data_IF_623637681071
#
_entry.id   IF_623637681071
#
_cell.length_a   1.000
_cell.length_b   1.000
_cell.length_c   1.000
_cell.angle_alpha   90.00
_cell.angle_beta   90.00
_cell.angle_gamma   90.00
#
_symmetry.space_group_name_H-M   'P 1'
#
loop_
_entity.id
_entity.type
_entity.pdbx_description
1 polymer ?
#
# COMPACT_ATOMS: atom_id res chain seq x y z
N UNK A 1 -1.57 -14.22 -26.13
CA UNK A 1 0.08 -13.94 -26.51
C UNK A 1 0.39 -12.75 -25.44
N UNK A 2 1.16 -12.50 -24.70
CA UNK A 2 1.89 -11.58 -23.86
C UNK A 2 2.84 -10.92 -24.67
N UNK A 3 2.36 -9.49 -24.49
CA UNK A 3 3.09 -8.32 -25.41
C UNK A 3 4.53 -7.98 -24.10
N UNK A 4 5.69 -7.69 -24.94
CA UNK A 4 6.64 -7.03 -24.30
C UNK A 4 6.79 -5.86 -24.82
N UNK A 5 7.46 -4.84 -23.95
CA UNK A 5 7.20 -3.32 -24.20
C UNK A 5 8.93 -3.11 -23.55
N UNK A 6 9.92 -2.58 -23.73
CA UNK A 6 10.93 -1.45 -23.12
C UNK A 6 9.81 0.12 -23.09
N UNK A 7 9.95 0.07 -21.47
CA UNK A 7 9.01 1.43 -20.90
C UNK A 7 10.68 2.69 -21.58
N UNK A 8 9.39 3.54 -22.20
CA UNK A 8 10.32 4.54 -22.95
C UNK A 8 10.46 5.60 -22.00
N UNK A 9 9.96 5.85 -20.82
CA UNK A 9 10.11 6.40 -19.81
C UNK A 9 11.58 5.91 -18.19
N UNK A 10 11.93 4.86 -18.46
CA UNK A 10 13.35 3.75 -18.49
C UNK A 10 14.06 5.37 -18.64
N UNK A 11 14.68 5.24 -16.96
CA UNK A 11 15.81 6.10 -16.80
C UNK A 11 17.03 4.87 -16.07
N UNK A 12 18.61 5.22 -16.57
CA UNK A 12 19.37 4.53 -15.92
C UNK A 12 19.86 4.75 -14.44
N UNK A 13 19.68 6.41 -14.51
CA UNK A 13 19.96 6.59 -13.24
C UNK A 13 19.11 7.88 -12.80
N UNK A 14 17.67 7.30 -11.94
CA UNK A 14 16.66 7.80 -11.99
C UNK A 14 16.70 9.16 -11.14
N UNK A 15 16.44 10.05 -11.08
CA UNK A 15 16.33 11.88 -10.06
C UNK A 15 15.03 11.14 -9.45
N UNK A 16 15.10 11.43 -8.42
CA UNK A 16 13.97 11.48 -7.48
C UNK A 16 13.76 12.65 -6.95
N UNK A 17 11.99 12.99 -6.95
CA UNK A 17 11.64 14.17 -6.12
C UNK A 17 12.03 14.10 -4.59
N UNK A 18 12.21 15.14 -4.51
CA UNK A 18 12.43 15.77 -3.12
C UNK A 18 11.13 15.29 -2.04
N UNK A 19 9.78 15.30 -2.50
CA UNK A 19 9.19 14.74 -1.51
C UNK A 19 9.32 13.48 -1.77
N UNK A 20 9.05 12.45 -2.39
CA UNK A 20 9.18 11.75 -2.74
C UNK A 20 10.34 10.84 -1.16
N UNK A 21 11.66 11.59 -1.75
CA UNK A 21 12.75 10.51 -1.13
C UNK A 21 12.73 11.11 0.63
N UNK A 22 12.09 12.33 0.81
CA UNK A 22 11.79 12.65 2.37
C UNK A 22 10.25 11.67 2.52
N UNK A 23 9.32 10.56 2.35
CA UNK A 23 8.40 9.81 2.70
C UNK A 23 9.09 8.73 2.48
N UNK A 24 9.94 8.10 1.67
CA UNK A 24 10.09 6.75 1.45
C UNK A 24 11.39 7.21 2.28
N UNK A 25 12.11 7.25 2.76
CA UNK A 25 13.38 7.65 3.56
C UNK A 25 12.56 7.68 5.11
N UNK A 26 11.79 7.81 5.11
CA UNK A 26 11.04 7.92 6.85
C UNK A 26 11.45 6.53 7.35
N UNK A 27 12.36 6.57 8.83
CA UNK A 27 12.38 5.99 9.35
C UNK A 27 11.00 5.05 10.16
N UNK A 28 9.77 6.28 10.32
CA UNK A 28 9.22 5.75 10.59
C UNK A 28 8.36 4.09 9.93
N UNK A 29 8.23 3.86 8.94
CA UNK A 29 7.24 3.20 8.32
C UNK A 29 7.48 1.97 8.57
N UNK A 30 8.58 1.39 8.78
CA UNK A 30 8.44 -0.50 9.21
C UNK A 30 8.62 -0.09 11.01
N UNK A 31 8.76 0.91 11.26
CA UNK A 31 8.55 0.83 12.38
C UNK A 31 7.38 0.76 13.34
N UNK A 32 6.62 1.33 12.37
CA UNK A 32 4.97 1.47 12.56
C UNK A 32 4.39 -0.25 12.69
N UNK A 33 4.71 -0.55 11.50
CA UNK A 33 4.08 -1.96 10.86
C UNK A 33 4.67 -3.00 12.21
N UNK A 34 6.10 -2.96 12.54
CA UNK A 34 6.33 -3.37 13.84
C UNK A 34 5.06 -3.45 14.78
N UNK A 35 5.11 -2.11 15.03
CA UNK A 35 4.00 -2.06 16.77
C UNK A 35 2.94 -2.65 16.45
N UNK A 36 2.67 -3.18 15.23
CA UNK A 36 0.95 -3.45 15.50
C UNK A 36 1.36 -5.19 15.92
N UNK A 37 0.77 -5.64 16.44
CA UNK A 37 1.04 -6.95 17.70
C UNK A 37 0.88 -7.97 16.57
N UNK A 38 -0.12 -8.00 14.91
CA UNK A 38 -0.41 -9.06 14.00
C UNK A 38 0.99 -9.21 13.16
N UNK A 39 1.83 -8.52 13.26
CA UNK A 39 3.34 -7.72 12.35
C UNK A 39 4.31 -9.42 12.58
N UNK A 40 4.40 -10.08 11.45
CA UNK A 40 5.35 -10.65 11.19
C UNK A 40 5.52 -10.89 9.54
N UNK A 41 6.70 -10.60 9.04
CA UNK A 41 7.18 -10.45 8.00
C UNK A 41 6.67 -11.71 7.24
N UNK A 42 6.01 -11.63 6.01
CA UNK A 42 5.50 -12.71 5.48
C UNK A 42 6.68 -13.74 4.42
N UNK A 43 6.06 -14.72 4.45
CA UNK A 43 6.91 -15.71 3.94
C UNK A 43 7.38 -15.63 2.52
N UNK A 44 9.00 -15.35 2.04
CA UNK A 44 9.38 -15.60 0.77
C UNK A 44 9.92 -17.05 0.22
N UNK A 45 8.39 -17.58 -0.15
CA UNK A 45 8.88 -18.66 -0.53
C UNK A 45 9.58 -19.13 -1.87
N UNK A 46 10.72 -19.75 -1.66
CA UNK A 46 11.55 -20.41 -2.95
C UNK A 46 10.82 -21.97 -3.68
N UNK A 47 10.91 -21.65 -4.74
CA UNK A 47 9.96 -22.95 -5.52
C UNK A 47 11.10 -23.20 -6.65
N UNK A 48 12.11 -24.05 -6.17
CA UNK A 48 13.20 -24.92 -6.66
C UNK A 48 12.96 -25.59 -7.77
N UNK A 49 12.02 -26.69 -7.70
CA UNK A 49 10.88 -27.35 -8.38
C UNK A 49 10.69 -26.65 -9.41
N UNK A 50 10.07 -25.63 -9.86
CA UNK A 50 9.31 -24.92 -10.67
C UNK A 50 10.59 -24.37 -11.35
N UNK A 51 11.78 -23.13 -10.89
CA UNK A 51 12.89 -23.05 -11.24
C UNK A 51 13.82 -23.79 -12.24
N UNK A 52 14.18 -25.43 -11.69
CA UNK A 52 14.32 -26.26 -12.33
C UNK A 52 14.01 -26.47 -13.63
N UNK A 53 12.27 -26.43 -13.42
CA UNK A 53 11.40 -26.96 -14.90
C UNK A 53 11.81 -26.10 -16.01
N UNK A 54 11.85 -24.43 -15.15
CA UNK A 54 12.12 -23.13 -16.73
C UNK A 54 13.65 -23.22 -16.93
N UNK A 55 14.44 -24.17 -16.20
CA UNK A 55 15.63 -23.85 -16.49
C UNK A 55 16.53 -22.47 -16.09
N UNK A 56 15.91 -21.94 -15.16
CA UNK A 56 16.60 -20.90 -13.76
C UNK A 56 17.46 -21.20 -12.99
N UNK A 57 18.10 -20.43 -12.37
CA UNK A 57 18.91 -20.59 -10.73
C UNK A 57 17.76 -20.44 -10.18
N UNK A 58 17.28 -19.68 -9.32
CA UNK A 58 16.19 -19.33 -8.42
C UNK A 58 14.98 -18.92 -8.82
N UNK A 59 13.94 -19.00 -8.02
CA UNK A 59 12.77 -18.76 -8.24
C UNK A 59 11.91 -17.96 -6.25
N UNK A 60 11.55 -16.89 -6.56
CA UNK A 60 10.94 -16.76 -5.03
C UNK A 60 9.94 -15.84 -5.21
N UNK A 61 8.48 -16.28 -4.48
CA UNK A 61 7.52 -15.65 -4.08
C UNK A 61 7.43 -14.88 -3.16
N UNK A 62 6.95 -13.46 -2.75
CA UNK A 62 6.48 -13.11 -1.36
C UNK A 62 4.96 -13.10 -1.20
N UNK A 63 4.63 -13.88 -0.33
CA UNK A 63 3.32 -14.54 -0.08
C UNK A 63 2.68 -13.58 1.25
N UNK A 64 2.37 -12.49 0.09
CA UNK A 64 1.13 -11.41 1.22
C UNK A 64 -0.11 -11.54 1.60
N UNK A 65 -0.18 -13.12 1.22
CA UNK A 65 -1.50 -13.80 1.86
C UNK A 65 -1.60 -13.87 3.29
N UNK A 66 -0.34 -13.62 4.14
CA UNK A 66 -0.28 -13.90 5.08
C UNK A 66 -0.54 -11.99 5.62
N UNK A 67 -0.40 -11.23 5.36
CA UNK A 67 -0.25 -10.04 5.83
C UNK A 67 -1.29 -9.66 6.72
N UNK A 68 -1.14 -9.46 7.74
CA UNK A 68 -1.97 -8.79 8.98
C UNK A 68 -3.23 -9.47 9.03
N UNK A 69 -3.30 -11.05 8.35
CA UNK A 69 -4.49 -11.76 8.40
C UNK A 69 -5.10 -11.23 7.08
N UNK A 70 -5.10 -10.18 6.20
CA UNK A 70 -6.05 -9.43 5.51
C UNK A 70 -5.74 -10.18 3.53
N UNK A 71 -5.16 -11.41 3.94
CA UNK A 71 -4.93 -11.87 2.13
C UNK A 71 -4.51 -10.90 1.81
N UNK A 72 -3.90 -9.67 1.55
CA UNK A 72 -2.93 -8.88 1.03
C UNK A 72 -2.50 -7.90 1.44
N UNK A 73 -1.22 -7.41 0.85
CA UNK A 73 -0.50 -6.36 1.21
C UNK A 73 -0.87 -5.20 1.59
N UNK A 74 -2.36 -4.30 0.59
CA UNK A 74 -2.69 -2.98 0.70
C UNK A 74 -2.51 -2.39 1.95
N UNK A 75 -2.91 -3.32 3.25
CA UNK A 75 -3.08 -2.70 4.35
C UNK A 75 -1.43 -2.03 5.14
N UNK A 76 -0.36 -2.47 4.58
CA UNK A 76 1.02 -1.83 4.36
C UNK A 76 0.74 -0.27 4.30
N UNK A 77 0.24 -0.16 2.87
CA UNK A 77 -0.06 1.58 2.57
C UNK A 77 -0.46 2.16 3.40
N UNK A 78 -2.13 1.35 3.59
CA UNK A 78 -2.95 2.00 3.99
C UNK A 78 -2.84 2.26 6.01
N UNK A 79 -2.37 1.70 6.49
CA UNK A 79 -1.59 1.52 8.01
C UNK A 79 -0.99 3.22 8.20
N UNK A 80 -0.09 2.86 7.26
CA UNK A 80 0.82 4.28 7.11
C UNK A 80 0.40 5.75 6.70
N UNK A 81 -0.53 6.00 5.41
CA UNK A 81 -1.36 6.54 5.42
C UNK A 81 -2.18 6.75 6.13
N UNK A 82 -2.75 6.31 6.97
CA UNK A 82 -3.70 6.63 8.21
C UNK A 82 -3.01 7.12 9.76
N UNK A 83 -1.67 6.34 9.96
CA UNK A 83 -0.74 7.12 10.78
C UNK A 83 -0.25 8.87 10.68
N UNK A 84 -0.08 8.73 9.23
CA UNK A 84 0.61 10.09 8.81
C UNK A 84 -0.43 10.93 8.77
N UNK A 85 -1.94 11.06 8.07
CA UNK A 85 -2.72 11.99 8.48
C UNK A 85 -3.35 12.26 9.96
N UNK A 86 -3.35 10.87 10.63
CA UNK A 86 -3.33 11.26 12.63
C UNK A 86 -2.62 12.13 13.02
N UNK A 87 -1.12 11.84 12.74
CA UNK A 87 0.08 12.48 13.31
C UNK A 87 0.22 13.92 12.95
N UNK A 88 0.12 14.60 11.79
CA UNK A 88 -0.20 15.40 10.95
C UNK A 88 -1.40 16.21 11.45
N UNK A 89 -2.48 15.80 11.68
CA UNK A 89 -3.49 16.58 12.28
C UNK A 89 -3.20 16.99 13.72
N UNK A 90 -2.55 15.77 14.50
CA UNK A 90 -2.54 15.93 15.84
C UNK A 90 -1.33 17.37 16.58
N UNK A 91 -0.37 17.14 15.70
CA UNK A 91 0.91 18.38 15.48
C UNK A 91 0.17 19.54 14.95
N UNK A 92 -0.87 19.70 14.17
CA UNK A 92 -1.74 21.18 13.85
C UNK A 92 -2.45 21.78 15.16
N UNK A 93 -3.33 20.59 15.97
CA UNK A 93 -3.34 20.95 17.04
C UNK A 93 -2.52 21.25 18.59
N UNK A 94 -1.37 21.03 18.10
CA UNK A 94 -0.82 21.53 19.28
C UNK A 94 -0.74 20.33 20.30
N UNK A 95 -1.04 18.99 19.67
CA UNK A 95 -1.49 18.04 21.52
C UNK A 95 0.01 16.78 20.70
N UNK A 96 -0.06 16.09 22.14
CA UNK A 96 1.14 15.02 22.22
C UNK A 96 1.70 14.62 20.63
N UNK A 97 2.98 14.82 20.38
CA UNK A 97 3.38 13.89 19.55
C UNK A 97 3.24 12.33 19.60
N UNK A 98 3.08 12.00 18.50
CA UNK A 98 2.79 10.30 18.02
C UNK A 98 4.05 10.17 17.53
N UNK A 99 4.51 8.93 17.98
CA UNK A 99 5.41 7.48 17.36
C UNK A 99 4.63 6.17 17.19
N UNK A 100 5.98 5.54 16.39
CA UNK A 100 5.20 4.68 15.59
C UNK A 100 4.85 3.42 16.62
N UNK A 101 5.66 3.73 17.90
CA UNK A 101 5.53 3.04 18.74
C UNK A 101 4.46 2.62 19.68
N UNK A 102 3.66 4.28 20.11
CA UNK A 102 2.72 4.47 20.38
C UNK A 102 1.15 4.75 20.59
N UNK A 103 1.72 4.87 18.72
CA UNK A 103 0.02 4.36 17.55
C UNK A 103 -0.94 3.84 17.85
N UNK A 104 -0.35 2.91 18.04
CA UNK A 104 -1.92 1.81 18.39
C UNK A 104 -1.47 1.34 20.11
N UNK A 105 -1.37 1.82 20.57
CA UNK A 105 -0.83 1.28 21.67
C UNK A 105 -1.18 2.14 22.93
N UNK A 106 -1.38 3.34 22.67
CA UNK A 106 -1.57 5.10 23.94
C UNK A 106 -2.21 6.25 23.05
N UNK A 107 -2.66 6.19 21.69
CA UNK A 107 -2.98 7.51 21.34
C UNK A 107 -4.23 7.82 21.85
N UNK A 108 -4.33 9.09 22.39
CA UNK A 108 -5.24 9.29 22.52
C UNK A 108 -6.67 10.37 21.42
N UNK A 109 -7.25 9.62 20.76
CA UNK A 109 -8.43 9.45 20.12
C UNK A 109 -9.62 9.44 20.66
N UNK A 110 -10.51 10.80 20.45
CA UNK A 110 -11.82 10.11 20.42
C UNK A 110 -12.73 8.97 19.66
N UNK A 111 -13.50 8.00 19.99
CA UNK A 111 -14.10 7.27 19.14
C UNK A 111 -14.86 7.81 17.59
N UNK A 112 -14.50 7.41 17.02
CA UNK A 112 -15.16 8.17 15.45
C UNK A 112 -14.54 9.78 15.76
N UNK A 113 -13.67 10.18 16.35
CA UNK A 113 -13.15 11.57 15.92
C UNK A 113 -12.28 11.97 14.49
N UNK A 114 -12.48 10.44 13.65
CA UNK A 114 -12.05 10.57 12.27
C UNK A 114 -13.12 9.73 11.34
N UNK A 115 -13.14 9.98 10.69
CA UNK A 115 -13.84 8.97 9.43
C UNK A 115 -12.66 9.24 7.86
N UNK A 116 -12.73 7.85 7.87
CA UNK A 116 -11.66 7.95 6.55
C UNK A 116 -12.73 7.30 5.38
N UNK A 117 -12.61 7.55 4.07
CA UNK A 117 -13.79 7.25 3.01
C UNK A 117 -12.20 6.76 1.81
N UNK A 118 -12.48 6.24 1.16
CA UNK A 118 -12.10 5.55 -0.58
C UNK A 118 -12.95 4.62 -0.96
N UNK A 119 -12.65 4.83 -2.22
CA UNK A 119 -13.22 3.83 -3.83
C UNK A 119 -12.14 2.76 -3.52
N UNK A 120 -12.80 1.77 -3.80
CA UNK A 120 -12.19 0.46 -3.87
C UNK A 120 -12.65 -0.85 -4.78
N UNK A 121 -12.22 -1.19 -5.36
CA UNK A 121 -12.04 -2.75 -6.11
C UNK A 121 -12.58 -4.02 -4.94
N UNK A 122 -12.21 -3.83 -3.42
CA UNK A 122 -11.66 -4.99 -2.47
C UNK A 122 -10.22 -4.40 -1.84
N UNK A 123 -9.37 -4.59 -1.88
CA UNK A 123 -8.45 -4.99 -0.96
C UNK A 123 -7.78 -3.61 -0.21
N UNK A 124 -7.79 -2.47 -1.05
CA UNK A 124 -7.57 -1.22 -0.61
C UNK A 124 -8.61 -0.61 0.72
N UNK A 125 -10.20 -1.28 0.04
CA UNK A 125 -10.96 -0.24 1.00
C UNK A 125 -10.85 -1.27 2.25
N UNK A 126 -10.94 -2.84 2.13
CA UNK A 126 -10.71 -4.10 3.17
C UNK A 126 -9.53 -2.84 4.30
N UNK A 127 -8.44 -2.94 4.04
CA UNK A 127 -6.83 -2.22 4.34
C UNK A 127 -7.56 -0.71 5.30
N UNK A 128 -8.39 -0.16 4.52
CA UNK A 128 -8.35 1.32 5.24
C UNK A 128 -9.68 1.19 6.33
N UNK A 129 -10.65 -0.02 6.70
CA UNK A 129 -11.32 -0.18 6.86
C UNK A 129 -10.97 -0.69 8.32
N UNK A 130 -9.81 -2.17 7.98
CA UNK A 130 -9.21 -2.41 8.82
C UNK A 130 -8.44 -1.09 9.66
N UNK A 131 -7.67 -0.42 9.69
CA UNK A 131 -7.10 0.23 10.04
C UNK A 131 -7.49 1.46 10.90
N UNK A 132 -9.00 1.88 10.41
CA UNK A 132 -9.91 2.06 11.04
C UNK A 132 -10.57 1.96 12.33
N UNK A 133 -11.18 0.80 12.30
CA UNK A 133 -11.30 -0.04 12.68
C UNK A 133 -10.07 -0.41 14.09
N UNK A 134 -9.16 -0.85 14.28
CA UNK A 134 -8.17 -0.95 14.64
C UNK A 134 -8.16 0.72 16.11
N UNK A 135 -8.09 2.09 15.32
CA UNK A 135 -8.17 2.76 16.18
C UNK A 135 -9.35 3.22 16.65
N UNK A 136 -10.92 2.48 16.52
CA UNK A 136 -11.88 2.74 17.13
C UNK A 136 -12.13 4.36 16.09
N UNK A 137 -11.90 4.40 14.82
CA UNK A 137 -12.05 5.42 13.57
C UNK A 137 -13.48 4.91 12.98
N UNK A 138 -14.54 5.68 12.21
CA UNK A 138 -14.94 5.05 11.36
C UNK A 138 -14.60 5.29 9.45
N UNK A 139 -15.23 4.35 8.84
CA UNK A 139 -14.94 4.02 7.55
C UNK A 139 -16.11 4.11 6.93
N UNK A 140 -15.56 4.85 5.48
CA UNK A 140 -16.91 5.06 4.63
C UNK A 140 -16.57 4.14 3.13
N UNK A 141 -16.56 3.08 2.95
CA UNK A 141 -16.10 2.36 1.37
C UNK A 141 -16.97 2.30 0.41
N UNK A 142 -16.52 3.11 -0.80
CA UNK A 142 -17.57 3.36 -1.74
C UNK A 142 -16.81 2.39 -2.78
N UNK A 143 -17.86 1.02 -3.06
CA UNK A 143 -17.41 0.22 -4.07
C UNK A 143 -18.41 0.34 -5.55
N UNK A 144 -17.63 0.04 -7.05
CA UNK A 144 -18.42 0.15 -7.72
C UNK A 144 -20.08 -0.84 -8.33
N UNK A 145 -20.84 -0.83 -9.16
CA UNK A 145 -22.06 -1.59 -8.62
C UNK A 145 -21.83 -3.24 -9.09
N UNK A 146 -21.11 -3.37 -9.97
CA UNK A 146 -20.44 -4.98 -10.32
C UNK A 146 -19.45 -5.67 -9.28
N UNK A 147 -19.51 -4.55 -8.07
CA UNK A 147 -18.34 -5.44 -7.03
C UNK A 147 -19.14 -6.86 -6.77
N UNK A 148 -18.25 -7.82 -6.42
CA UNK A 148 -18.46 -9.13 -6.13
C UNK A 148 -18.54 -9.05 -4.56
N UNK A 149 -19.67 -9.69 -3.95
CA UNK A 149 -20.18 -10.00 -2.70
C UNK A 149 -19.17 -10.44 -1.41
N UNK A 150 -18.66 -10.92 -1.86
CA UNK A 150 -17.54 -11.26 -0.78
C UNK A 150 -16.75 -10.57 -0.46
N UNK A 151 -16.29 -9.45 -1.62
CA UNK A 151 -15.87 -8.31 -1.12
C UNK A 151 -15.93 -7.06 0.03
N UNK A 152 -17.71 -7.20 -0.70
CA UNK A 152 -18.00 -6.65 -0.15
C UNK A 152 -18.56 -6.83 1.94
N UNK A 153 -18.87 -7.83 1.72
CA UNK A 153 -18.90 -8.60 3.36
C UNK A 153 -17.58 -8.60 3.94
N UNK A 154 -16.57 -8.65 3.43
CA UNK A 154 -14.89 -8.76 4.10
C UNK A 154 -14.93 -7.32 4.61
N UNK A 155 -15.34 -6.10 3.84
CA UNK A 155 -14.94 -4.62 4.49
C UNK A 155 -16.05 -4.56 5.96
N UNK A 156 -17.58 -4.86 5.37
CA UNK A 156 -18.43 -4.98 6.30
C UNK A 156 -17.86 -5.31 7.88
N UNK A 157 -17.53 -6.57 7.38
CA UNK A 157 -16.60 -7.38 8.60
C UNK A 157 -16.13 -6.34 9.32
N UNK A 158 -15.22 -5.52 8.74
CA UNK A 158 -14.33 -4.19 9.96
C UNK A 158 -15.01 -3.28 9.98
N UNK A 159 -15.88 -3.64 10.23
CA UNK A 159 -17.18 -2.70 10.82
C UNK A 159 -17.05 -1.32 10.37
N UNK A 160 -16.99 -1.22 8.54
CA UNK A 160 -16.73 0.10 8.02
C UNK A 160 -18.63 -0.08 7.23
N UNK A 161 -19.02 1.10 6.60
CA UNK A 161 -20.05 1.71 6.46
C UNK A 161 -19.64 1.38 4.42
N UNK A 162 -20.41 0.27 3.69
CA UNK A 162 -20.14 0.29 2.00
C UNK A 162 -21.42 0.69 1.58
N UNK A 163 -21.04 1.92 0.37
CA UNK A 163 -21.86 2.47 -0.35
C UNK A 163 -21.55 2.10 -1.74
N UNK A 164 -22.21 1.22 -2.36
CA UNK A 164 -22.77 1.01 -3.86
C UNK A 164 -23.01 1.95 -4.46
N UNK A 165 -21.68 1.76 -5.82
CA UNK A 165 -22.25 3.15 -6.65
C UNK A 165 -22.59 2.14 -7.74
N UNK A 166 -24.22 3.28 -7.96
CA UNK A 166 -24.56 2.47 -9.68
C UNK A 166 -23.48 3.42 -10.90
N UNK A 167 -22.35 2.70 -11.25
CA UNK A 167 -21.40 3.50 -11.43
C UNK A 167 -20.26 2.80 -11.79
N UNK A 168 -18.95 3.37 -12.72
CA UNK A 168 -17.68 2.44 -12.41
C UNK A 168 -16.96 3.16 -11.40
N UNK A 169 -15.34 2.52 -11.74
CA UNK A 169 -14.56 3.17 -10.21
C UNK A 169 -14.50 4.14 -10.20
N UNK A 170 -14.22 5.12 -11.52
CA UNK A 170 -13.91 6.39 -11.27
C UNK A 170 -14.92 7.51 -10.57
N UNK A 171 -16.13 6.96 -11.20
CA UNK A 171 -17.76 7.73 -10.35
C UNK A 171 -17.38 7.22 -8.71
N UNK A 172 -17.16 6.04 -8.64
CA UNK A 172 -17.03 6.27 -7.60
C UNK A 172 -16.05 6.41 -6.73
N UNK A 173 -14.96 7.01 -7.42
CA UNK A 173 -13.76 7.52 -6.60
C UNK A 173 -14.23 9.10 -6.51
N UNK A 174 -14.88 9.49 -7.16
CA UNK A 174 -15.58 10.99 -7.32
C UNK A 174 -16.80 11.20 -6.23
N UNK A 175 -17.51 10.28 -6.09
CA UNK A 175 -18.71 9.96 -4.94
C UNK A 175 -17.44 10.23 -3.86
N UNK A 176 -16.66 9.26 -3.20
CA UNK A 176 -15.97 9.48 -2.21
C UNK A 176 -15.00 10.83 -2.15
N UNK A 177 -14.39 11.19 -3.01
CA UNK A 177 -13.72 12.44 -2.65
C UNK A 177 -14.57 13.98 -2.43
N UNK A 178 -16.08 13.58 -3.05
CA UNK A 178 -17.09 14.90 -2.90
C UNK A 178 -17.81 15.07 -1.49
N UNK A 179 -18.05 13.65 -1.47
CA UNK A 179 -18.68 13.43 -0.10
C UNK A 179 -18.02 13.62 1.15
N UNK A 180 -16.27 13.05 1.15
CA UNK A 180 -15.58 13.52 1.95
C UNK A 180 -15.39 15.05 2.09
N UNK A 181 -15.18 15.66 1.11
CA UNK A 181 -15.12 17.09 1.50
C UNK A 181 -16.35 17.68 2.10
N UNK A 182 -17.73 17.87 1.64
CA UNK A 182 -19.07 18.09 2.39
C UNK A 182 -19.07 17.37 3.99
N UNK A 183 -18.51 16.35 4.66
CA UNK A 183 -18.79 15.56 5.81
C UNK A 183 -17.46 15.89 6.35
N UNK A 184 -16.42 16.88 6.00
CA UNK A 184 -15.15 16.40 6.44
C UNK A 184 -14.07 15.52 6.67
N UNK A 185 -14.74 14.31 5.68
CA UNK A 185 -13.89 13.15 6.26
C UNK A 185 -12.57 12.98 5.80
N UNK A 186 -12.05 12.06 5.85
CA UNK A 186 -10.20 11.78 5.54
C UNK A 186 -10.08 10.96 4.19
N UNK A 187 -9.61 11.51 2.62
CA UNK A 187 -9.70 10.82 1.70
C UNK A 187 -8.56 9.84 2.08
N UNK A 188 -8.47 7.97 1.34
CA UNK A 188 -7.26 7.64 1.96
C UNK A 188 -7.07 6.87 0.65
N UNK A 189 -7.11 7.07 -0.60
CA UNK A 189 -7.13 6.67 -1.98
C UNK A 189 -5.39 6.58 -2.31
N UNK A 190 -4.98 5.02 -3.26
CA UNK A 190 -4.01 4.48 -3.45
C UNK A 190 -3.77 4.71 -5.44
N UNK A 191 -4.54 5.99 -5.47
CA UNK A 191 -4.14 7.05 -6.79
C UNK A 191 -3.94 8.06 -6.34
N UNK A 192 -3.72 9.15 -7.26
CA UNK A 192 -3.58 10.48 -7.49
C UNK A 192 -3.96 11.27 -8.43
N UNK A 193 -4.33 12.56 -7.97
CA UNK A 193 -4.82 13.58 -8.81
C UNK A 193 -4.40 14.55 -8.83
N UNK A 194 -4.81 15.61 -9.49
CA UNK A 194 -3.80 17.14 -9.15
C UNK A 194 -4.04 17.84 -8.34
N UNK A 195 -3.39 18.17 -7.08
CA UNK A 195 -3.53 18.41 -5.82
C UNK A 195 -4.16 17.50 -4.45
N UNK A 196 -3.83 15.94 -4.57
CA UNK A 196 -4.17 15.12 -3.76
C UNK A 196 -2.84 13.92 -4.27
N UNK A 197 -1.56 14.53 -4.13
CA UNK A 197 -0.16 13.43 -4.15
C UNK A 197 -0.01 12.67 -2.66
N UNK A 198 -0.15 13.89 -1.69
CA UNK A 198 0.42 13.45 -0.42
C UNK A 198 0.06 11.84 0.10
N UNK A 199 -1.00 11.67 0.05
CA UNK A 199 -1.64 10.67 0.90
C UNK A 199 -1.01 9.21 0.18
N UNK A 200 -1.56 9.22 -1.60
CA UNK A 200 -0.70 8.26 -2.23
C UNK A 200 0.57 7.90 -2.48
N UNK A 201 1.54 9.08 -2.15
CA UNK A 201 2.95 8.93 -1.95
C UNK A 201 2.98 8.38 -0.37
N UNK A 202 2.62 8.38 0.62
CA UNK A 202 2.17 7.55 2.23
C UNK A 202 2.14 6.14 1.79
N UNK A 203 0.59 5.87 0.92
CA UNK A 203 0.60 4.70 0.69
C UNK A 203 1.40 4.09 -0.21
N UNK A 204 2.86 4.79 -0.90
CA UNK A 204 3.75 3.81 -1.79
C UNK A 204 4.54 3.66 -0.84
N UNK A 205 5.02 5.53 0.05
CA UNK A 205 6.36 4.68 1.21
C UNK A 205 6.00 2.98 2.33
N UNK A 206 4.46 2.96 2.50
CA UNK A 206 4.15 2.11 3.24
C UNK A 206 4.41 0.44 2.51
N UNK A 207 4.15 0.48 1.41
CA UNK A 207 4.38 -0.79 0.66
C UNK A 207 6.33 -1.09 0.60
N UNK A 208 7.08 -0.27 1.04
CA UNK A 208 8.33 -0.39 1.12
C UNK A 208 8.31 -1.33 1.91
N UNK A 209 7.67 -1.55 3.01
CA UNK A 209 8.10 -2.61 4.07
C UNK A 209 7.78 -4.40 3.08
N UNK A 210 7.61 -4.53 2.63
CA UNK A 210 7.35 -5.60 1.55
C UNK A 210 9.00 -6.19 1.36
N UNK A 211 9.12 -5.00 0.23
CA UNK A 211 10.70 -5.11 -0.46
C UNK A 211 11.83 -5.08 0.67
N UNK A 212 11.74 -4.73 1.72
CA UNK A 212 12.70 -4.48 3.08
C UNK A 212 12.61 -5.94 3.54
N UNK A 213 11.70 -6.69 3.58
CA UNK A 213 11.81 -7.79 4.14
C UNK A 213 11.62 -8.98 3.24
N UNK A 214 12.05 -8.52 2.09
CA UNK A 214 12.78 -9.84 1.06
C UNK A 214 14.18 -9.38 1.47
N UNK A 215 14.47 -8.02 0.88
CA UNK A 215 15.98 -7.98 1.26
C UNK A 215 16.73 -8.84 2.61
N UNK A 216 15.77 -8.75 3.69
CA UNK A 216 16.41 -9.15 4.72
C UNK A 216 16.35 -10.67 4.53
N UNK A 217 15.42 -11.17 4.02
CA UNK A 217 15.24 -12.90 4.40
C UNK A 217 16.66 -13.49 3.38
N UNK A 218 16.79 -12.80 2.49
CA UNK A 218 17.72 -12.94 0.79
C UNK A 218 19.08 -13.12 1.77
N UNK A 219 19.94 -13.60 1.50
CA UNK A 219 21.40 -13.42 2.00
C UNK A 219 21.87 -12.55 1.28
N UNK A 220 23.12 -11.39 1.76
CA UNK A 220 23.35 -10.47 1.56
C UNK A 220 24.55 -10.78 -0.18
N UNK A 221 24.65 -12.28 0.22
CA UNK A 221 25.09 -12.76 -1.64
C UNK A 221 24.68 -13.19 -2.44
N UNK A 222 23.15 -13.07 -2.41
CA UNK A 222 21.95 -13.83 -3.29
C UNK A 222 21.99 -12.40 -4.21
N UNK A 223 22.81 -12.42 -5.31
CA UNK A 223 22.35 -11.63 -6.07
C UNK A 223 20.76 -11.88 -6.88
N UNK A 224 20.04 -10.45 -7.30
CA UNK A 224 18.38 -10.66 -7.70
C UNK A 224 18.53 -10.28 -9.35
N UNK A 225 18.62 -11.29 -10.59
CA UNK A 225 18.60 -10.72 -11.85
C UNK A 225 17.64 -9.81 -11.93
N UNK A 226 16.33 -10.18 -11.26
CA UNK A 226 15.04 -9.69 -12.03
C UNK A 226 13.81 -9.79 -11.08
N UNK A 227 12.86 -8.94 -11.08
CA UNK A 227 11.87 -8.69 -10.26
C UNK A 227 10.38 -8.51 -10.92
N UNK A 228 9.66 -9.34 -11.12
CA UNK A 228 8.51 -9.38 -11.51
C UNK A 228 7.31 -8.40 -10.50
N UNK A 229 6.88 -7.63 -11.11
CA UNK A 229 5.33 -6.54 -10.33
C UNK A 229 4.68 -6.54 -11.02
N UNK A 230 3.35 -6.81 -10.23
CA UNK A 230 2.29 -6.75 -11.29
C UNK A 230 1.77 -4.76 -11.24
N UNK A 231 1.34 -4.40 -11.83
CA UNK A 231 0.66 -3.11 -12.42
C UNK A 231 -0.96 -2.99 -11.93
N UNK A 232 -1.50 -2.05 -11.31
CA UNK A 232 -2.88 -1.44 -11.49
C UNK A 232 -2.75 -0.38 -11.80
N UNK A 233 -2.62 1.06 -10.86
CA UNK A 233 -2.27 2.63 -11.23
C UNK A 233 -0.43 2.70 -10.79
N UNK A 234 0.11 1.42 -10.55
CA UNK A 234 1.54 1.65 -10.47
C UNK A 234 2.00 1.73 -9.17
N UNK A 235 1.11 1.66 -8.33
CA UNK A 235 1.81 2.25 -6.86
C UNK A 235 3.12 1.23 -5.95
N UNK A 236 2.83 -0.12 -6.39
CA UNK A 236 3.71 -0.86 -5.86
C UNK A 236 4.58 -1.22 -6.92
N UNK A 237 4.87 -1.11 -8.38
CA UNK A 237 5.96 -0.71 -9.73
C UNK A 237 6.55 0.39 -8.95
N UNK A 238 6.19 1.65 -8.22
CA UNK A 238 6.81 3.04 -8.01
C UNK A 238 7.57 2.50 -6.89
N UNK A 239 7.08 1.93 -5.81
CA UNK A 239 7.68 1.58 -4.67
C UNK A 239 8.63 0.51 -5.02
N UNK A 240 8.47 -0.28 -5.59
CA UNK A 240 10.12 -1.63 -6.03
C UNK A 240 10.95 -0.64 -7.02
N UNK A 241 10.46 0.21 -8.20
CA UNK A 241 11.60 1.00 -8.34
C UNK A 241 12.58 2.06 -7.25
N UNK A 242 11.68 2.50 -6.73
CA UNK A 242 12.66 3.74 -5.80
C UNK A 242 13.34 2.57 -4.88
N UNK A 243 12.59 1.43 -3.96
CA UNK A 243 13.37 0.41 -3.17
C UNK A 243 14.61 -0.36 -3.81
N UNK A 244 15.01 -0.61 -4.86
CA UNK A 244 15.73 -1.27 -5.83
C UNK A 244 16.71 -0.26 -6.48
N UNK A 245 16.14 0.86 -6.67
CA UNK A 245 17.38 1.66 -7.38
C UNK A 245 18.22 2.43 -5.90
N UNK A 246 17.46 2.62 -4.92
CA UNK A 246 18.32 3.12 -3.68
C UNK A 246 19.13 1.44 -3.14
N UNK A 247 18.67 0.83 -2.85
CA UNK A 247 19.36 -0.19 -2.10
C UNK A 247 20.45 -0.96 -2.66
N UNK A 248 20.31 -1.11 -4.21
CA UNK A 248 21.26 -1.82 -5.48
C UNK A 248 22.37 -1.45 -6.09
N UNK A 249 21.92 0.18 -6.38
CA UNK A 249 22.46 0.71 -6.91
C UNK A 249 22.81 -0.05 -8.32
N UNK A 250 24.41 0.29 -8.44
CA UNK A 250 24.65 -0.52 -10.31
C UNK A 250 24.32 -2.00 -10.29
N UNK A 251 24.33 -2.79 -8.95
CA UNK A 251 23.88 -4.23 -8.82
C UNK A 251 22.11 -4.28 -8.80
N UNK A 252 21.90 -3.34 -9.26
CA UNK A 252 20.16 -3.44 -9.50
C UNK A 252 19.37 -4.56 -10.50
N UNK A 253 18.61 -5.45 -10.11
CA UNK A 253 17.46 -6.30 -11.03
C UNK A 253 16.95 -5.56 -12.08
N UNK A 254 16.65 -5.87 -13.22
CA UNK A 254 15.55 -6.14 -13.77
C UNK A 254 14.08 -5.89 -13.24
N UNK A 255 13.73 -4.52 -13.14
CA UNK A 255 12.47 -4.51 -12.76
C UNK A 255 11.35 -4.97 -14.39
N UNK A 256 10.53 -5.75 -13.97
CA UNK A 256 9.32 -6.56 -15.23
C UNK A 256 8.21 -6.27 -14.47
N UNK A 257 7.27 -4.78 -15.24
CA UNK A 257 6.14 -4.48 -14.77
C UNK A 257 5.17 -5.53 -15.19
N UNK A 258 4.07 -5.93 -15.00
CA UNK A 258 3.48 -7.01 -15.60
C UNK A 258 1.57 -6.56 -15.33
N UNK A 259 1.17 -6.44 -16.55
CA UNK A 259 -0.14 -5.69 -16.40
C UNK A 259 -1.45 -6.29 -17.32
N UNK A 260 -2.47 -6.24 -17.02
CA UNK A 260 -3.28 -7.57 -18.27
C UNK A 260 -3.61 -6.79 -19.69
N UNK A 261 -4.10 -7.09 -20.27
CA UNK A 261 -4.10 -6.34 -21.48
C UNK A 261 -5.20 -5.66 -22.06
N UNK A 262 -6.41 -5.81 -20.86
CA UNK A 262 -7.41 -5.29 -20.63
C UNK A 262 -7.03 -4.13 -19.39
N UNK A 263 -6.52 -3.92 -19.38
CA UNK A 263 -6.64 -2.94 -18.09
C UNK A 263 -7.24 -1.70 -18.28
#
# INVERSE_FOLDING_TARGET
MCQFFVNPYRQDNPEWEKEICRSFESTDIFKLHQSLPEYRATPLVSLSGLAKSLGIGQLFIKDESFRFGLKAFKALGSTYAVYRIIRDYLKKKSRTEITPDNFYKGIQLQPGEFTFCTATDGNHGRAVAWAARKLRQKAVIYMPGNSVRARIENIETEGAEVIIIDGNYDEAVSCAANDAAKNGWQVVSDTSWPGYEKIPRYIMAGYLTMFREIHQELKESTAIDAVFIQAGVGALAASASWFYDKEYDRSRPKLISVEPTDA
#
